data_IF_288173947469
#
_entry.id   IF_288173947469
#
_cell.length_a   1.000
_cell.length_b   1.000
_cell.length_c   1.000
_cell.angle_alpha   90.00
_cell.angle_beta   90.00
_cell.angle_gamma   90.00
#
_symmetry.space_group_name_H-M   'P 1'
#
loop_
_entity.id
_entity.type
_entity.pdbx_description
1 polymer ?
#
# COMPACT_ATOMS: atom_id res chain seq x y z
N UNK A 1 5.62 18.31 -11.63
CA UNK A 1 6.00 17.27 -11.38
C UNK A 1 4.50 16.32 -11.17
N UNK A 2 3.59 15.82 -11.90
CA UNK A 2 2.60 14.40 -11.63
C UNK A 2 3.07 13.10 -12.05
N UNK A 3 2.83 12.27 -11.11
CA UNK A 3 2.80 11.15 -10.81
C UNK A 3 1.84 10.24 -10.74
N UNK A 4 1.06 9.26 -11.81
CA UNK A 4 0.37 8.24 -11.39
C UNK A 4 0.76 7.05 -11.27
N UNK A 5 0.30 6.85 -10.12
CA UNK A 5 0.51 5.23 -9.11
C UNK A 5 -0.27 4.48 -9.22
N UNK A 6 -0.04 2.71 -9.34
CA UNK A 6 -0.83 1.89 -8.96
C UNK A 6 -0.13 0.89 -8.21
N UNK A 7 -1.13 0.31 -7.50
CA UNK A 7 -1.12 -0.04 -5.86
C UNK A 7 -0.70 -1.48 -5.83
N UNK A 8 0.51 -1.98 -5.57
CA UNK A 8 0.85 -3.31 -5.57
C UNK A 8 0.47 -4.02 -4.76
N UNK A 9 0.72 -5.37 -4.77
CA UNK A 9 0.08 -6.33 -3.76
C UNK A 9 1.46 -6.46 -2.56
N UNK A 10 2.43 -5.49 -2.50
CA UNK A 10 3.39 -5.50 -1.36
C UNK A 10 3.31 -4.49 -0.40
N UNK A 11 3.57 -5.04 0.94
CA UNK A 11 3.67 -3.83 1.59
C UNK A 11 5.60 -3.82 2.49
N UNK A 12 5.77 -2.97 2.87
CA UNK A 12 7.01 -2.54 3.48
C UNK A 12 6.58 -1.66 4.97
N UNK A 13 7.61 -2.06 5.95
CA UNK A 13 7.39 -1.76 7.35
C UNK A 13 8.73 0.00 7.49
N UNK A 14 8.34 0.86 6.96
CA UNK A 14 8.69 2.60 7.12
C UNK A 14 8.60 2.91 8.64
N UNK A 15 9.80 3.34 9.00
CA UNK A 15 9.38 3.98 10.69
C UNK A 15 8.46 3.47 11.78
N UNK A 16 8.67 1.81 11.42
CA UNK A 16 7.77 0.89 12.30
C UNK A 16 5.89 1.35 11.75
N UNK A 17 6.12 2.08 10.68
CA UNK A 17 4.37 1.77 10.47
C UNK A 17 4.65 1.17 9.20
N UNK A 18 3.24 0.06 8.77
CA UNK A 18 3.28 -0.82 7.46
C UNK A 18 2.61 0.05 6.58
N UNK A 19 3.38 0.50 5.26
CA UNK A 19 2.95 1.18 4.24
C UNK A 19 2.78 0.08 2.90
N UNK A 20 1.84 0.37 2.07
CA UNK A 20 1.41 0.01 0.70
C UNK A 20 2.75 0.14 -0.05
N UNK A 21 3.49 -0.60 -1.05
CA UNK A 21 4.09 0.47 -2.03
C UNK A 21 3.27 0.19 -3.43
N UNK A 22 3.45 1.26 -3.79
CA UNK A 22 2.65 2.19 -5.13
C UNK A 22 3.94 2.10 -6.13
N UNK A 23 3.74 1.71 -7.12
CA UNK A 23 5.16 1.84 -8.58
C UNK A 23 4.37 3.18 -9.77
N UNK A 24 5.13 3.20 -10.28
CA UNK A 24 5.41 3.42 -11.69
C UNK A 24 6.37 4.57 -12.09
N UNK A 25 6.66 4.16 -13.25
CA UNK A 25 7.54 5.34 -13.66
C UNK A 25 7.32 7.20 -13.93
N UNK A 26 8.38 7.75 -13.84
CA UNK A 26 8.29 9.22 -14.05
C UNK A 26 7.83 9.11 -15.93
N UNK A 27 7.41 10.36 -16.08
CA UNK A 27 7.59 10.61 -17.91
C UNK A 27 8.80 10.24 -18.58
N UNK A 28 9.73 10.24 -17.80
CA UNK A 28 11.31 10.35 -18.22
C UNK A 28 12.05 9.08 -18.07
N UNK A 29 10.92 8.19 -17.35
CA UNK A 29 11.49 6.44 -17.59
C UNK A 29 11.83 6.05 -16.23
N UNK A 30 12.26 7.20 -14.97
CA UNK A 30 12.67 6.43 -13.80
C UNK A 30 11.49 6.16 -12.99
N UNK A 31 12.42 5.08 -12.49
CA UNK A 31 11.17 4.36 -11.94
C UNK A 31 10.81 4.51 -10.12
N UNK A 32 9.64 4.63 -9.88
CA UNK A 32 9.54 5.58 -8.57
C UNK A 32 8.40 4.40 -7.71
N UNK A 33 8.84 4.45 -6.54
CA UNK A 33 8.38 3.63 -5.31
C UNK A 33 7.66 4.83 -4.29
N UNK A 34 6.36 4.69 -3.91
CA UNK A 34 5.46 5.69 -2.82
C UNK A 34 4.97 3.92 -1.86
N UNK A 35 5.59 4.75 -0.61
CA UNK A 35 5.09 4.57 0.29
C UNK A 35 3.97 4.69 0.95
N UNK A 36 2.72 4.16 0.77
CA UNK A 36 1.69 4.63 1.30
C UNK A 36 1.05 3.97 2.10
N UNK A 37 0.71 4.61 3.41
CA UNK A 37 0.44 4.30 4.79
C UNK A 37 -1.45 4.47 5.04
N UNK A 38 -1.70 5.54 4.15
CA UNK A 38 -3.00 6.06 4.06
C UNK A 38 -3.49 6.29 2.52
N UNK A 39 -4.17 6.16 2.36
CA UNK A 39 -5.31 7.45 1.06
C UNK A 39 -6.77 7.62 1.56
N UNK A 40 -6.63 8.74 1.90
CA UNK A 40 -7.87 9.55 2.18
C UNK A 40 -8.37 10.00 1.16
N UNK A 41 -9.89 10.13 0.74
CA UNK A 41 -10.34 10.99 -0.79
C UNK A 41 -10.86 12.46 0.15
N UNK A 42 -10.64 13.39 -0.56
CA UNK A 42 -10.86 15.17 -0.23
C UNK A 42 -11.94 15.58 -0.84
N UNK A 43 -13.57 14.69 -0.34
CA UNK A 43 -14.46 15.40 -0.70
C UNK A 43 -15.57 14.97 0.30
N UNK A 44 -16.93 16.00 0.42
CA UNK A 44 -17.60 15.59 1.53
C UNK A 44 -19.30 14.95 0.96
N UNK A 45 -18.86 14.78 -0.32
CA UNK A 45 -19.50 14.25 -1.77
C UNK A 45 -19.70 12.17 -0.56
N UNK A 46 -20.88 11.71 -0.13
CA UNK A 46 -20.99 10.47 0.15
C UNK A 46 -21.36 9.72 -0.66
N UNK A 47 -21.60 9.87 -1.80
CA UNK A 47 -21.38 8.87 -3.20
C UNK A 47 -19.97 8.40 -3.21
N UNK A 48 -19.76 9.81 -3.59
CA UNK A 48 -18.32 9.44 -4.51
C UNK A 48 -17.06 8.76 -2.82
N UNK A 49 -17.12 8.98 -2.22
CA UNK A 49 -16.98 8.44 -0.36
C UNK A 49 -16.95 6.87 -0.58
N UNK A 50 -18.23 6.42 -0.84
CA UNK A 50 -18.91 4.82 -1.18
C UNK A 50 -18.00 4.36 -1.89
N UNK A 51 -18.19 4.96 -3.34
CA UNK A 51 -17.40 4.34 -4.66
C UNK A 51 -16.10 4.39 -4.12
N UNK A 52 -15.41 5.31 -3.63
CA UNK A 52 -13.93 5.36 -3.24
C UNK A 52 -13.67 4.55 -2.88
N UNK A 53 -14.24 3.50 -1.09
CA UNK A 53 -14.22 2.52 -0.29
C UNK A 53 -14.28 1.57 -1.18
N UNK A 54 -15.44 0.98 -2.00
CA UNK A 54 -15.82 0.03 -2.96
C UNK A 54 -13.86 -0.10 -3.89
N UNK A 55 -13.64 0.98 -3.83
CA UNK A 55 -12.35 0.89 -5.34
C UNK A 55 -11.41 0.61 -4.52
N UNK A 56 -10.78 0.86 -2.86
CA UNK A 56 -9.81 0.43 -2.64
C UNK A 56 -9.46 -0.53 -2.06
N UNK A 57 -11.21 -1.62 -1.30
CA UNK A 57 -11.52 -2.56 -1.54
C UNK A 57 -10.83 -3.89 -2.07
N UNK A 58 -11.03 -3.22 -3.43
CA UNK A 58 -11.24 -4.05 -4.18
C UNK A 58 -9.54 -4.14 -5.12
N UNK A 59 -8.56 -3.19 -4.71
CA UNK A 59 -6.95 -3.54 -5.00
C UNK A 59 -6.72 -4.92 -4.87
N UNK A 60 -5.35 -5.29 -5.35
CA UNK A 60 -4.51 -6.37 -4.69
C UNK A 60 -4.48 -6.98 -3.66
N UNK A 61 -5.19 -8.36 -3.03
CA UNK A 61 -4.81 -8.62 -1.99
C UNK A 61 -2.93 -8.63 -1.78
N UNK A 62 -3.10 -8.33 -0.30
CA UNK A 62 -1.86 -8.49 -0.07
C UNK A 62 -1.23 -9.72 0.06
N UNK A 63 0.59 -10.09 -0.09
CA UNK A 63 1.21 -10.98 0.53
C UNK A 63 1.31 -10.83 1.76
N UNK A 64 0.40 -11.68 2.28
CA UNK A 64 1.02 -12.08 3.47
C UNK A 64 2.88 -12.93 3.32
N UNK A 65 3.69 -12.07 3.53
CA UNK A 65 4.83 -12.89 3.93
C UNK A 65 4.50 -13.49 5.56
N UNK A 66 4.25 -14.97 5.59
CA UNK A 66 4.22 -15.31 7.13
C UNK A 66 5.20 -15.50 7.50
N UNK A 67 5.88 -14.43 8.21
CA UNK A 67 6.74 -14.23 9.39
C UNK A 67 6.70 -15.91 9.97
N UNK A 68 6.88 -16.88 9.50
CA UNK A 68 7.09 -18.01 10.49
C UNK A 68 8.40 -17.85 11.10
N UNK A 69 7.99 -17.49 12.13
CA UNK A 69 9.01 -17.35 13.13
C UNK A 69 9.07 -19.13 14.06
N UNK A 70 10.57 -19.46 13.68
CA UNK A 70 10.86 -20.47 14.62
C UNK A 70 10.77 -20.50 16.03
N UNK A 71 9.85 -20.88 16.85
CA UNK A 71 9.47 -20.98 18.05
C UNK A 71 10.63 -21.60 19.18
N UNK A 72 11.79 -21.89 17.94
CA UNK A 72 12.80 -22.92 19.02
C UNK A 72 13.58 -22.07 19.97
N UNK A 73 13.23 -20.48 20.20
CA UNK A 73 14.25 -19.78 21.09
C UNK A 73 13.27 -19.26 22.53
N UNK A 74 12.18 -19.99 22.91
CA UNK A 74 10.91 -20.10 23.63
C UNK A 74 11.57 -20.64 24.99
N UNK A 75 12.36 -21.35 25.05
CA UNK A 75 12.51 -22.57 26.33
C UNK A 75 13.73 -22.05 27.02
N UNK A 76 13.76 -21.08 28.39
CA UNK A 76 14.61 -21.40 29.05
C UNK A 76 14.11 -21.22 30.27
#
# INVERSE_FOLDING_TARGET
>A
MKLTLEPTDRFQRIDGAYCRIWTEATDTGVPVHAYIRCVSPQTHDAEANALFDRELRSLPVPRCEAVTYDLRFLVD
#
